data_IF_650111519210
#
_entry.id   IF_650111519210
#
_cell.length_a   1.000
_cell.length_b   1.000
_cell.length_c   1.000
_cell.angle_alpha   90.00
_cell.angle_beta   90.00
_cell.angle_gamma   90.00
#
_symmetry.space_group_name_H-M   'P 1'
#
loop_
_entity.id
_entity.type
_entity.pdbx_description
1 polymer ?
#
# COMPACT_ATOMS: atom_id res chain seq x y z
N UNK A 1 6.04 -15.66 14.59
CA UNK A 1 6.55 -14.64 13.83
C UNK A 1 5.92 -13.21 14.04
N UNK A 2 6.38 -12.09 14.60
CA UNK A 2 5.54 -10.75 14.60
C UNK A 2 5.30 -10.52 12.99
N UNK A 3 4.58 -9.36 13.17
CA UNK A 3 4.10 -8.41 11.57
C UNK A 3 6.24 -8.02 10.96
N UNK A 4 6.14 -7.03 11.85
CA UNK A 4 7.52 -6.62 11.51
C UNK A 4 8.62 -7.62 11.17
N UNK A 5 8.72 -9.09 11.44
CA UNK A 5 9.44 -10.07 11.73
C UNK A 5 8.98 -10.44 10.08
N UNK A 6 8.06 -10.77 9.91
CA UNK A 6 6.65 -11.17 8.52
C UNK A 6 7.52 -10.19 7.19
N UNK A 7 7.20 -9.05 7.56
CA UNK A 7 7.96 -7.81 6.33
C UNK A 7 9.64 -7.68 5.92
N UNK A 8 10.07 -7.95 7.25
CA UNK A 8 11.56 -7.96 6.71
C UNK A 8 12.22 -9.30 6.42
N UNK A 9 11.76 -10.26 6.84
CA UNK A 9 12.72 -11.75 6.85
C UNK A 9 11.70 -11.99 4.98
N UNK A 10 10.53 -11.46 4.81
CA UNK A 10 9.35 -11.76 3.67
C UNK A 10 8.94 -11.10 2.71
N UNK A 11 9.25 -10.00 2.56
CA UNK A 11 8.91 -9.14 1.68
C UNK A 11 8.21 -9.45 0.54
N UNK A 12 9.41 -9.93 -0.13
CA UNK A 12 8.43 -10.84 -1.45
C UNK A 12 7.42 -11.52 -1.35
N UNK A 13 7.07 -12.07 -0.14
CA UNK A 13 5.62 -13.17 -0.28
C UNK A 13 4.10 -11.52 -0.46
N UNK A 14 4.20 -10.64 0.01
CA UNK A 14 3.44 -9.21 -0.03
C UNK A 14 3.99 -8.76 -1.43
N UNK A 15 5.06 -8.52 -2.04
CA UNK A 15 4.92 -7.94 -3.11
C UNK A 15 4.66 -8.75 -4.53
N UNK A 16 5.14 -9.76 -4.53
CA UNK A 16 4.69 -10.88 -5.91
C UNK A 16 3.26 -11.04 -5.29
N UNK A 17 2.67 -10.91 -4.69
CA UNK A 17 0.80 -11.15 -4.52
C UNK A 17 0.60 -9.94 -4.61
N UNK A 18 0.36 -8.74 -4.36
CA UNK A 18 0.44 -7.75 -4.62
C UNK A 18 0.40 -7.35 -6.27
N UNK A 19 1.62 -7.50 -6.48
CA UNK A 19 1.89 -6.98 -8.16
C UNK A 19 1.46 -7.80 -9.13
N UNK A 20 1.09 -9.16 -8.49
CA UNK A 20 0.35 -10.40 -9.28
C UNK A 20 -1.27 -9.97 -9.57
N UNK A 21 -1.53 -9.59 -8.30
CA UNK A 21 -3.06 -9.08 -7.94
C UNK A 21 -3.24 -8.09 -9.23
N UNK A 22 -2.45 -6.80 -8.90
CA UNK A 22 -2.50 -5.86 -9.95
C UNK A 22 -2.50 -5.64 -11.22
N UNK A 23 -1.84 -6.80 -11.57
CA UNK A 23 -1.28 -6.57 -13.01
C UNK A 23 -3.00 -7.88 -13.49
N UNK A 24 -3.62 -8.40 -13.02
CA UNK A 24 -4.91 -9.23 -12.71
C UNK A 24 -5.98 -7.98 -13.62
N UNK A 25 -6.21 -7.25 -12.84
CA UNK A 25 -6.63 -6.13 -13.13
C UNK A 25 -7.13 -5.15 -13.70
N UNK A 26 -6.14 -5.41 -14.24
CA UNK A 26 -5.75 -4.30 -15.84
C UNK A 26 -6.25 -2.93 -15.50
N UNK A 27 -6.15 -2.23 -14.32
CA UNK A 27 -6.02 -0.57 -14.65
C UNK A 27 -5.46 -0.08 -15.91
N UNK A 28 -6.07 0.90 -16.27
CA UNK A 28 -5.78 1.87 -17.59
C UNK A 28 -4.62 2.00 -17.29
N UNK A 29 -4.10 2.70 -16.21
CA UNK A 29 -2.64 3.17 -15.95
C UNK A 29 -1.47 2.48 -15.58
N UNK A 30 -2.43 1.58 -14.95
CA UNK A 30 -1.21 0.55 -14.60
C UNK A 30 -0.65 -0.48 -15.56
N UNK A 31 -1.83 -0.72 -16.57
CA UNK A 31 -1.53 -1.69 -17.54
C UNK A 31 -0.40 -1.42 -17.84
N UNK A 32 0.14 -0.16 -17.97
CA UNK A 32 1.36 0.69 -18.80
C UNK A 32 2.55 0.34 -18.99
N UNK A 33 2.69 -0.36 -17.27
CA UNK A 33 4.20 -0.38 -16.26
C UNK A 33 4.39 -2.25 -16.82
N UNK A 34 5.47 -2.21 -16.76
CA UNK A 34 6.39 -3.31 -16.48
C UNK A 34 5.87 -4.01 -14.99
N UNK A 35 5.98 -5.43 -14.72
CA UNK A 35 6.04 -6.40 -13.64
C UNK A 35 7.11 -5.73 -12.79
N UNK A 36 8.10 -5.30 -13.14
CA UNK A 36 9.89 -5.10 -12.09
C UNK A 36 8.78 -3.52 -11.65
N UNK A 37 8.18 -2.80 -12.49
CA UNK A 37 8.27 -1.13 -12.35
C UNK A 37 7.43 -1.42 -11.24
N UNK A 38 5.86 -2.11 -10.88
CA UNK A 38 4.70 -2.55 -10.17
C UNK A 38 5.24 -2.59 -8.74
N UNK A 39 6.38 -3.85 -9.03
CA UNK A 39 6.91 -4.33 -7.69
C UNK A 39 7.83 -3.26 -6.88
N UNK A 40 8.38 -2.46 -8.17
CA UNK A 40 9.42 -1.20 -7.05
C UNK A 40 8.33 -0.21 -6.63
N UNK A 41 7.03 -0.08 -7.15
CA UNK A 41 6.07 1.07 -6.45
C UNK A 41 5.53 0.27 -5.15
N UNK A 42 5.56 -0.93 -5.33
CA UNK A 42 4.76 -1.50 -3.91
C UNK A 42 5.69 -2.10 -2.84
N UNK A 43 7.32 -1.66 -3.18
CA UNK A 43 8.46 -1.90 -2.65
C UNK A 43 8.69 -0.70 -1.74
N UNK A 44 8.61 0.23 -2.51
CA UNK A 44 8.29 1.68 -1.33
C UNK A 44 7.03 1.80 -0.84
N UNK A 45 5.88 1.52 -1.25
CA UNK A 45 4.70 1.47 -0.45
C UNK A 45 4.82 0.37 0.76
N UNK A 46 5.45 -0.47 0.84
CA UNK A 46 5.73 -1.49 2.08
C UNK A 46 6.82 -1.05 2.78
N UNK A 47 7.87 -0.18 2.20
CA UNK A 47 9.01 0.56 3.22
C UNK A 47 8.01 1.86 4.03
N UNK A 48 7.40 2.51 3.11
CA UNK A 48 6.35 3.55 4.06
C UNK A 48 5.74 2.80 5.02
N UNK A 49 4.77 1.81 4.84
CA UNK A 49 4.39 1.20 6.04
C UNK A 49 5.20 0.35 6.92
N UNK A 50 6.16 0.00 6.72
CA UNK A 50 7.05 -0.51 7.70
C UNK A 50 7.58 0.36 8.48
N UNK A 51 7.69 1.97 7.95
CA UNK A 51 8.45 3.10 9.23
C UNK A 51 7.70 3.25 10.12
N UNK A 52 5.92 3.23 9.61
CA UNK A 52 4.61 3.75 10.38
C UNK A 52 4.78 2.27 11.44
N UNK A 53 4.83 1.31 11.15
CA UNK A 53 4.91 -0.01 12.02
C UNK A 53 5.87 0.37 13.38
N UNK A 54 6.75 0.61 12.46
CA UNK A 54 8.00 0.97 13.44
C UNK A 54 8.22 1.68 15.10
N UNK A 55 7.74 3.36 14.07
CA UNK A 55 7.46 4.67 15.03
C UNK A 55 5.74 4.77 15.77
N UNK A 56 5.45 3.75 15.26
CA UNK A 56 3.58 3.66 15.54
C UNK A 56 3.20 4.95 15.35
N UNK A 57 3.53 5.58 14.31
CA UNK A 57 3.01 6.56 13.65
C UNK A 57 2.48 6.53 12.13
N UNK A 58 1.50 7.65 11.77
CA UNK A 58 1.31 7.25 10.31
C UNK A 58 1.64 8.06 9.18
N UNK A 59 2.81 8.93 9.57
CA UNK A 59 3.49 10.08 9.15
C UNK A 59 4.21 9.92 7.53
N UNK A 60 4.61 8.44 7.37
CA UNK A 60 5.55 8.15 6.39
C UNK A 60 4.69 7.66 5.58
N UNK A 61 3.22 7.01 5.88
CA UNK A 61 2.35 6.69 4.91
C UNK A 61 1.42 8.09 4.46
N UNK A 62 1.17 8.86 4.74
CA UNK A 62 0.85 9.64 4.79
C UNK A 62 1.45 10.96 3.58
N UNK A 63 2.88 10.78 3.82
CA UNK A 63 3.76 11.95 3.09
C UNK A 63 4.36 11.06 2.12
N UNK A 64 4.09 9.69 2.26
CA UNK A 64 4.32 9.55 0.50
C UNK A 64 2.74 9.44 -0.36
N UNK A 65 1.96 9.30 0.31
CA UNK A 65 0.42 9.48 -0.26
C UNK A 65 0.53 10.72 -1.08
N UNK A 66 0.87 11.87 -0.16
CA UNK A 66 1.27 13.35 -0.96
C UNK A 66 1.98 13.61 -2.03
N UNK A 67 3.50 12.49 -2.15
CA UNK A 67 4.42 12.70 -3.26
C UNK A 67 3.46 11.70 -4.61
N UNK A 68 2.70 10.57 -4.43
CA UNK A 68 2.23 9.68 -5.55
C UNK A 68 0.87 10.54 -5.70
N UNK A 69 0.10 11.53 -4.96
CA UNK A 69 -1.05 12.16 -5.38
C UNK A 69 -0.35 12.90 -6.38
N UNK A 70 0.27 14.00 -6.05
CA UNK A 70 0.72 15.03 -7.01
C UNK A 70 1.36 14.23 -8.37
N UNK A 71 2.29 13.01 -8.36
CA UNK A 71 2.65 12.04 -9.93
C UNK A 71 1.74 11.63 -10.70
N UNK A 72 0.47 11.02 -9.79
CA UNK A 72 -0.22 10.08 -10.36
C UNK A 72 -1.42 10.89 -11.16
N UNK A 73 -1.89 12.28 -10.42
CA UNK A 73 -2.45 13.43 -10.63
C UNK A 73 -1.77 14.07 -12.06
N UNK A 74 -0.60 14.58 -12.26
CA UNK A 74 -0.32 15.28 -13.33
C UNK A 74 -0.17 14.28 -13.92
N UNK A 75 0.00 12.94 -13.99
CA UNK A 75 -0.14 11.77 -15.15
C UNK A 75 -1.16 10.94 -15.54
N UNK A 76 -2.83 11.88 -15.21
CA UNK A 76 -3.83 11.66 -15.78
C UNK A 76 -4.98 10.04 -14.89
N UNK A 77 -4.01 9.74 -13.84
CA UNK A 77 -4.43 8.34 -13.21
C UNK A 77 -5.77 8.99 -12.46
N UNK A 78 -6.58 8.20 -12.35
CA UNK A 78 -8.23 7.97 -11.67
C UNK A 78 -8.12 8.09 -9.95
N UNK A 79 -8.48 8.57 -9.56
CA UNK A 79 -8.27 8.05 -8.02
C UNK A 79 -8.35 6.73 -8.17
N UNK A 80 -9.79 6.43 -8.25
CA UNK A 80 -10.15 5.04 -7.90
C UNK A 80 -8.87 3.90 -8.38
N UNK A 81 -8.16 4.04 -9.46
CA UNK A 81 -6.96 3.08 -9.94
C UNK A 81 -6.32 3.21 -8.27
N UNK A 82 -5.88 3.96 -8.54
CA UNK A 82 -5.00 4.01 -6.78
C UNK A 82 -5.55 3.56 -5.58
N UNK A 83 -7.27 3.62 -5.10
CA UNK A 83 -7.68 3.17 -4.02
C UNK A 83 -7.72 1.73 -4.22
N UNK A 84 -7.55 1.36 -5.81
CA UNK A 84 -7.71 -0.35 -6.20
C UNK A 84 -6.28 -0.98 -5.80
N UNK A 85 -5.59 -0.22 -6.26
CA UNK A 85 -4.32 -0.31 -6.07
C UNK A 85 -3.91 -0.84 -4.21
N UNK A 86 -4.15 0.08 -3.47
CA UNK A 86 -4.32 0.21 -2.21
C UNK A 86 -4.69 -1.19 -1.68
N UNK A 87 -6.06 -1.53 -1.49
CA UNK A 87 -6.91 -1.88 -1.73
C UNK A 87 -6.20 -3.67 -1.77
N UNK A 88 -5.49 -3.58 -3.34
CA UNK A 88 -4.90 -4.99 -3.29
C UNK A 88 -3.96 -4.90 -2.45
N UNK A 89 -3.03 -4.20 -1.98
CA UNK A 89 -1.88 -4.00 -0.92
C UNK A 89 -2.39 -4.85 0.16
N UNK A 90 -3.60 -3.91 0.77
CA UNK A 90 -3.84 -4.20 1.57
C UNK A 90 -4.43 -5.88 2.31
N UNK A 91 -5.08 -6.31 1.19
CA UNK A 91 -5.79 -7.83 0.97
C UNK A 91 -4.29 -8.61 1.09
N UNK A 92 -3.03 -8.51 0.79
CA UNK A 92 -1.82 -9.15 0.53
C UNK A 92 -1.08 -9.29 1.25
N UNK A 93 -1.35 -8.12 2.49
CA UNK A 93 -0.79 -8.11 3.74
C UNK A 93 -1.91 -8.30 4.89
N UNK A 94 -2.86 -8.61 4.55
CA UNK A 94 -3.94 -9.80 5.52
C UNK A 94 -4.16 -10.96 5.31
N UNK A 95 -3.86 -11.56 3.94
CA UNK A 95 -3.39 -13.01 3.31
C UNK A 95 -2.41 -13.74 4.47
N UNK A 96 -0.98 -12.69 4.08
CA UNK A 96 0.18 -13.22 4.81
C UNK A 96 0.62 -12.73 6.12
N UNK A 97 -0.50 -12.01 6.75
CA UNK A 97 -0.62 -12.10 8.08
C UNK A 97 -1.16 -12.91 9.17
N UNK A 98 -2.76 -13.49 8.19
CA UNK A 98 -3.19 -14.72 8.57
C UNK A 98 -2.27 -16.00 8.63
N UNK A 99 -1.60 -15.91 7.17
CA UNK A 99 -0.69 -17.26 7.12
C UNK A 99 0.43 -17.49 7.90
N UNK A 100 1.59 -16.38 8.37
CA UNK A 100 2.46 -16.23 8.82
C UNK A 100 2.85 -15.67 10.28
N UNK A 101 2.26 -14.85 10.52
CA UNK A 101 2.44 -14.25 11.96
C UNK A 101 1.53 -15.14 13.20
N UNK A 102 1.84 -14.96 14.60
CA UNK A 102 1.35 -15.54 15.16
C UNK A 102 0.00 -15.35 15.21
N UNK A 103 -0.53 -16.23 15.83
CA UNK A 103 -2.14 -16.52 16.14
C UNK A 103 -2.76 -14.83 17.43
N UNK A 104 -1.91 -15.41 17.98
CA UNK A 104 -1.91 -13.99 19.63
C UNK A 104 -2.39 -12.65 18.99
N UNK A 105 -1.18 -12.82 18.27
CA UNK A 105 -0.80 -10.94 17.58
C UNK A 105 -1.19 -10.98 16.19
N UNK A 106 -2.30 -11.82 15.70
CA UNK A 106 -3.56 -11.93 14.37
C UNK A 106 -4.08 -10.54 14.79
N UNK A 107 -4.66 -10.27 15.31
CA UNK A 107 -5.81 -9.37 15.45
C UNK A 107 -5.26 -8.18 14.98
N UNK A 108 -4.40 -7.70 16.31
CA UNK A 108 -3.36 -6.76 16.36
C UNK A 108 -2.52 -6.25 15.32
N UNK A 109 -1.98 -7.25 14.35
CA UNK A 109 -1.30 -7.13 13.63
C UNK A 109 -2.37 -6.31 12.45
N UNK A 110 -3.26 -7.16 11.83
CA UNK A 110 -4.42 -6.60 11.23
C UNK A 110 -4.91 -4.93 11.33
N UNK A 111 -5.19 -5.01 12.58
CA UNK A 111 -5.49 -3.82 12.72
C UNK A 111 -4.81 -2.74 12.61
N UNK A 112 -3.91 -2.72 12.79
CA UNK A 112 -2.78 -1.74 12.64
C UNK A 112 -2.51 -1.33 11.62
N UNK A 113 -2.19 -2.40 10.36
CA UNK A 113 -2.49 -2.19 8.88
C UNK A 113 -3.14 -1.64 8.24
N UNK A 114 -4.87 -1.66 8.91
CA UNK A 114 -5.34 -1.32 8.35
C UNK A 114 -5.95 -0.25 8.90
N UNK A 115 -5.54 0.54 9.75
CA UNK A 115 -5.45 1.82 10.83
C UNK A 115 -4.57 2.66 9.75
N UNK A 116 -3.22 2.49 9.18
CA UNK A 116 -2.39 2.99 8.83
C UNK A 116 -2.98 3.20 7.37
N UNK A 117 -3.24 2.11 6.33
CA UNK A 117 -3.95 2.41 5.19
C UNK A 117 -5.01 3.06 4.97
N UNK A 118 -6.00 3.24 5.65
CA UNK A 118 -7.15 4.05 5.21
C UNK A 118 -6.93 5.45 5.81
N UNK A 119 -5.72 5.81 6.33
CA UNK A 119 -5.51 7.20 7.00
C UNK A 119 -4.81 7.35 5.57
N UNK A 120 -4.01 6.40 5.06
CA UNK A 120 -3.23 6.77 3.87
C UNK A 120 -4.60 6.88 2.34
N UNK A 121 -5.51 5.98 2.79
CA UNK A 121 -6.48 6.42 1.37
C UNK A 121 -7.29 7.85 1.71
N UNK A 122 -7.54 8.19 3.02
CA UNK A 122 -8.30 9.79 3.56
C UNK A 122 -7.21 10.59 2.97
N UNK A 123 -6.12 10.64 2.95
CA UNK A 123 -5.11 11.51 2.33
C UNK A 123 -5.03 11.46 1.03
N UNK A 124 -5.05 10.68 0.04
CA UNK A 124 -4.93 10.29 -1.16
C UNK A 124 -6.68 10.75 -1.57
N UNK A 125 -7.51 10.66 -0.95
CA UNK A 125 -8.89 11.28 -1.40
C UNK A 125 -8.75 13.10 -0.76
N UNK A 126 -8.81 13.47 0.31
CA UNK A 126 -7.92 14.48 -0.08
C UNK A 126 -7.42 15.72 -0.71
N UNK A 127 -5.85 14.65 -0.95
CA UNK A 127 -4.95 15.55 -1.42
C UNK A 127 -5.47 15.55 -3.58
N UNK A 128 -6.16 14.38 -3.82
CA UNK A 128 -6.86 14.63 -5.00
C UNK A 128 -8.11 16.11 -5.05
N UNK A 129 -8.73 15.92 -4.52
CA UNK A 129 -10.21 16.62 -4.08
C UNK A 129 -9.10 18.56 -3.99
N UNK A 130 -7.63 18.42 -3.33
CA UNK A 130 -7.17 19.76 -3.66
C UNK A 130 -6.67 19.84 -4.79
N UNK A 131 -6.08 19.40 -5.64
CA UNK A 131 -5.79 19.00 -7.20
C UNK A 131 -6.55 19.29 -7.81
N UNK A 132 -7.34 18.97 -8.02
CA UNK A 132 -8.78 19.26 -8.95
C UNK A 132 -9.37 20.68 -8.75
N UNK A 133 -8.83 21.39 -7.76
CA UNK A 133 -9.20 22.83 -7.54
C UNK A 133 -8.45 23.86 -7.52
N UNK A 134 -6.84 23.68 -7.89
CA UNK A 134 -5.87 24.39 -7.92
C UNK A 134 -5.96 24.41 -9.39
#
# INVERSE_FOLDING_TARGET
MTLLELIYNKPELILQESTNSLMRVQLPHYSKFRLEEIQKKYSNLLLALTKCIETQTCDDMIGYMDLISDERFASGFEVEEIQIALNIFEEALWKNIRKYVDQEVHYASKKMVTTIIDKAKEELLNEYVTLSRS
#
